data_IF_954347084000
#
_entry.id   IF_954347084000
#
_cell.length_a   1.000
_cell.length_b   1.000
_cell.length_c   1.000
_cell.angle_alpha   90.00
_cell.angle_beta   90.00
_cell.angle_gamma   90.00
#
_symmetry.space_group_name_H-M   'P 1'
#
loop_
_entity.id
_entity.type
_entity.pdbx_description
1 polymer ?
#
# COMPACT_ATOMS: atom_id res chain seq x y z
N UNK A 1 9.60 17.13 -30.73
CA UNK A 1 9.67 16.06 -30.29
C UNK A 1 9.54 14.68 -30.89
N UNK A 2 10.52 14.52 -31.68
CA UNK A 2 11.62 13.98 -30.97
C UNK A 2 11.14 12.28 -30.58
N UNK A 3 11.99 10.92 -31.10
CA UNK A 3 11.86 9.53 -31.11
C UNK A 3 11.84 8.88 -29.94
N UNK A 4 12.83 9.66 -29.33
CA UNK A 4 12.19 9.35 -27.61
C UNK A 4 10.94 9.40 -26.72
N UNK A 5 9.96 9.71 -26.75
CA UNK A 5 8.44 9.92 -26.74
C UNK A 5 7.41 8.95 -27.46
N UNK A 6 8.07 8.93 -28.20
CA UNK A 6 7.36 7.68 -29.01
C UNK A 6 7.48 6.25 -28.78
N UNK A 7 8.95 6.34 -28.05
CA UNK A 7 9.56 4.86 -27.88
C UNK A 7 8.81 4.61 -26.25
N UNK A 8 8.88 5.61 -25.06
CA UNK A 8 8.29 5.36 -23.98
C UNK A 8 6.76 4.88 -24.25
N UNK A 9 5.83 5.63 -24.65
CA UNK A 9 4.96 5.47 -24.96
C UNK A 9 4.27 3.95 -26.16
N UNK A 10 5.59 3.65 -26.97
CA UNK A 10 5.21 2.15 -27.79
C UNK A 10 5.34 1.03 -26.21
N UNK A 11 6.73 1.24 -25.45
CA UNK A 11 7.46 0.49 -24.45
C UNK A 11 6.11 0.00 -23.27
N UNK A 12 5.03 1.04 -22.51
CA UNK A 12 3.96 1.00 -22.04
C UNK A 12 2.72 0.41 -22.89
N UNK A 13 2.96 0.62 -24.02
CA UNK A 13 1.47 0.06 -24.60
C UNK A 13 1.84 -1.65 -25.28
N UNK A 14 3.17 -1.81 -25.59
CA UNK A 14 3.48 -3.68 -25.26
C UNK A 14 4.11 -3.95 -24.36
N UNK A 15 3.68 -3.84 -23.23
CA UNK A 15 3.59 -4.60 -22.01
C UNK A 15 2.25 -4.52 -21.72
N UNK A 16 1.21 -3.74 -21.91
CA UNK A 16 0.21 -3.94 -21.18
C UNK A 16 -0.68 -4.66 -22.55
N UNK A 17 -0.37 -4.66 -23.93
CA UNK A 17 -0.26 -5.74 -24.77
C UNK A 17 0.27 -7.05 -24.79
N UNK A 18 1.14 -7.36 -23.93
CA UNK A 18 1.44 -8.73 -23.70
C UNK A 18 1.24 -9.38 -22.26
N UNK A 19 0.86 -8.62 -21.69
CA UNK A 19 0.14 -9.00 -20.30
C UNK A 19 -1.94 -9.21 -20.43
N UNK A 20 -2.28 -8.58 -21.63
CA UNK A 20 -3.75 -9.25 -21.62
C UNK A 20 -3.58 -10.12 -22.49
N UNK A 21 -2.45 -10.34 -23.42
CA UNK A 21 -2.70 -11.56 -23.88
C UNK A 21 -1.99 -12.94 -23.22
N UNK A 22 -1.32 -13.00 -22.32
CA UNK A 22 -1.01 -14.11 -21.39
C UNK A 22 -2.24 -14.27 -20.21
N UNK A 23 -3.26 -13.38 -20.45
CA UNK A 23 -4.45 -13.60 -19.41
C UNK A 23 -5.65 -14.77 -20.44
N UNK A 24 -5.43 -14.14 -21.54
CA UNK A 24 -6.48 -14.98 -22.78
C UNK A 24 -6.01 -16.01 -23.38
N UNK A 25 -5.03 -16.49 -23.08
CA UNK A 25 -4.32 -18.23 -23.39
C UNK A 25 -4.76 -19.11 -22.75
N UNK A 26 -5.27 -18.10 -21.10
CA UNK A 26 -5.04 -19.66 -20.17
C UNK A 26 -7.14 -20.02 -19.81
N UNK A 27 -7.54 -19.21 -20.20
CA UNK A 27 -9.24 -19.40 -20.00
C UNK A 27 -9.85 -20.01 -21.74
N UNK A 28 -9.18 -21.01 -22.33
CA UNK A 28 -9.58 -21.49 -23.59
C UNK A 28 -9.32 -22.96 -23.78
N UNK A 29 -9.38 -23.59 -22.52
CA UNK A 29 -8.89 -25.21 -22.64
C UNK A 29 -9.93 -25.61 -21.96
N UNK A 30 -11.12 -26.46 -21.81
CA UNK A 30 -12.04 -26.72 -20.21
C UNK A 30 -13.24 -27.00 -21.08
N UNK A 31 -13.83 -27.83 -21.56
CA UNK A 31 -15.51 -28.30 -21.55
C UNK A 31 -15.84 -29.81 -22.67
N UNK A 32 -16.21 -30.54 -22.95
CA UNK A 32 -17.40 -30.40 -21.43
C UNK A 32 -17.67 -32.27 -21.19
N UNK A 33 -17.68 -32.43 -20.23
CA UNK A 33 -19.28 -33.19 -19.36
C UNK A 33 -18.65 -33.50 -18.25
N UNK A 34 -19.69 -32.60 -17.09
CA UNK A 34 -20.34 -33.13 -16.05
C UNK A 34 -21.58 -32.10 -15.94
N UNK A 35 -22.98 -33.57 -15.89
CA UNK A 35 -24.05 -33.10 -15.59
C UNK A 35 -24.40 -33.97 -14.40
N UNK A 36 -25.00 -32.77 -13.36
CA UNK A 36 -25.62 -33.51 -12.13
C UNK A 36 -24.59 -32.91 -10.65
N UNK A 37 -24.79 -32.38 -10.23
CA UNK A 37 -24.83 -32.00 -8.89
C UNK A 37 -24.39 -30.25 -8.57
N UNK A 38 -25.46 -29.99 -8.02
CA UNK A 38 -25.38 -28.32 -7.67
C UNK A 38 -24.56 -28.53 -6.32
N UNK A 39 -23.37 -28.20 -6.08
CA UNK A 39 -22.65 -28.11 -5.01
C UNK A 39 -23.05 -26.81 -4.66
N UNK A 40 -24.34 -26.42 -3.92
CA UNK A 40 -24.46 -25.17 -3.00
C UNK A 40 -23.27 -24.79 -2.23
N UNK A 41 -22.42 -24.11 -2.58
CA UNK A 41 -20.91 -23.64 -1.36
C UNK A 41 -22.14 -22.29 -0.91
N UNK A 42 -22.80 -23.10 -0.05
CA UNK A 42 -22.53 -22.18 0.99
C UNK A 42 -21.39 -21.13 1.46
N UNK A 43 -21.19 -19.91 1.30
CA UNK A 43 -20.57 -18.64 1.21
C UNK A 43 -21.35 -19.03 3.01
N UNK A 44 -20.40 -19.10 3.88
CA UNK A 44 -20.50 -18.46 5.51
C UNK A 44 -19.83 -17.78 5.04
N UNK A 45 -20.38 -16.43 5.65
CA UNK A 45 -19.75 -15.25 6.07
C UNK A 45 -19.66 -15.55 7.31
N UNK A 46 -18.26 -16.17 7.51
CA UNK A 46 -17.00 -16.20 8.62
C UNK A 46 -17.18 -15.07 9.83
N UNK A 47 -17.66 -14.89 10.23
CA UNK A 47 -17.42 -13.33 11.13
C UNK A 47 -15.80 -13.51 11.36
N UNK A 48 -15.47 -12.61 10.49
CA UNK A 48 -13.77 -12.61 11.53
C UNK A 48 -13.79 -12.21 12.18
N UNK A 49 -13.30 -12.84 13.60
CA UNK A 49 -13.20 -12.75 14.64
C UNK A 49 -11.35 -12.13 14.39
N UNK A 50 -11.40 -10.83 14.63
CA UNK A 50 -10.32 -9.94 14.58
C UNK A 50 -9.25 -10.26 16.54
N UNK A 51 -8.84 -11.21 16.72
CA UNK A 51 -8.16 -11.10 17.61
C UNK A 51 -6.67 -10.63 17.84
N UNK A 52 -5.68 -9.21 17.93
CA UNK A 52 -5.30 -8.65 17.58
C UNK A 52 -3.51 -9.96 18.05
N UNK A 53 -2.66 -9.22 16.97
CA UNK A 53 -1.68 -10.18 16.66
C UNK A 53 -0.32 -8.86 16.75
N UNK A 54 0.57 -9.22 17.90
CA UNK A 54 1.77 -8.89 18.49
C UNK A 54 3.18 -9.51 17.72
N UNK A 55 3.52 -8.58 17.43
CA UNK A 55 4.64 -9.02 16.47
C UNK A 55 5.65 -9.68 17.19
N UNK A 56 5.11 -10.06 18.57
CA UNK A 56 6.59 -10.87 19.43
C UNK A 56 5.33 -12.56 19.74
N UNK A 57 4.71 -12.43 19.14
CA UNK A 57 3.75 -14.13 18.90
C UNK A 57 5.02 -15.41 18.32
N UNK A 58 4.70 -16.02 19.01
CA UNK A 58 5.98 -17.30 18.52
C UNK A 58 5.56 -17.78 17.17
N UNK A 59 4.12 -17.68 16.80
CA UNK A 59 3.43 -17.90 15.03
C UNK A 59 4.18 -17.14 14.26
N UNK A 60 3.81 -15.64 14.76
CA UNK A 60 4.70 -14.70 13.78
C UNK A 60 6.29 -15.01 13.35
N UNK A 61 7.01 -15.62 14.78
CA UNK A 61 8.30 -15.57 13.62
C UNK A 61 8.04 -16.76 12.80
N UNK A 62 7.51 -18.14 13.77
CA UNK A 62 7.57 -19.05 12.75
C UNK A 62 7.38 -18.56 10.97
N UNK A 63 6.46 -17.82 10.96
CA UNK A 63 5.70 -16.97 9.63
C UNK A 63 7.07 -16.35 8.94
N UNK A 64 7.48 -15.94 9.69
CA UNK A 64 8.72 -15.02 8.88
C UNK A 64 9.51 -15.49 8.53
N UNK A 65 9.93 -16.88 9.12
CA UNK A 65 11.28 -17.89 9.11
C UNK A 65 10.60 -18.86 8.09
N UNK A 66 9.83 -18.61 8.11
CA UNK A 66 9.04 -19.87 6.83
C UNK A 66 9.01 -18.90 5.23
N UNK A 67 8.46 -17.57 5.44
CA UNK A 67 8.87 -16.54 4.26
C UNK A 67 9.86 -16.15 3.66
N UNK A 68 10.92 -16.51 4.58
CA UNK A 68 12.62 -15.99 4.45
C UNK A 68 13.02 -17.43 3.65
N UNK A 69 12.73 -18.49 4.01
CA UNK A 69 12.93 -19.81 3.08
C UNK A 69 12.58 -20.27 1.79
N UNK A 70 10.83 -19.27 2.03
CA UNK A 70 10.23 -19.44 0.60
C UNK A 70 10.82 -18.81 -0.71
N UNK A 71 10.88 -17.04 -0.35
CA UNK A 71 11.20 -16.42 -1.28
C UNK A 71 13.09 -16.07 -1.22
N UNK A 72 13.90 -16.57 -0.14
CA UNK A 72 15.25 -16.84 -0.65
C UNK A 72 16.13 -15.47 -0.11
N UNK A 73 15.08 -14.87 0.61
CA UNK A 73 15.47 -12.97 1.07
C UNK A 73 15.69 -12.96 2.89
N UNK A 74 16.31 -12.87 3.05
CA UNK A 74 16.74 -12.72 4.59
C UNK A 74 16.20 -11.83 5.45
N UNK A 75 15.96 -10.74 4.50
CA UNK A 75 15.45 -9.49 4.90
C UNK A 75 14.52 -9.12 5.25
N UNK A 76 13.44 -10.33 4.61
CA UNK A 76 11.72 -10.53 4.37
C UNK A 76 10.99 -10.04 6.04
N UNK A 77 10.56 -9.57 6.18
CA UNK A 77 9.26 -9.43 7.41
C UNK A 77 7.66 -9.30 7.32
N UNK A 78 7.32 -9.79 8.08
CA UNK A 78 5.64 -10.43 7.74
C UNK A 78 4.77 -8.69 7.33
N UNK A 79 5.06 -7.67 7.79
CA UNK A 79 5.08 -6.26 7.64
C UNK A 79 5.35 -5.88 6.08
N UNK A 80 6.14 -6.73 5.25
CA UNK A 80 6.79 -6.43 4.00
C UNK A 80 5.47 -6.92 2.89
N UNK A 81 4.32 -8.21 3.58
CA UNK A 81 3.76 -8.37 2.34
C UNK A 81 2.51 -7.70 2.72
N UNK A 82 1.43 -7.91 1.48
CA UNK A 82 0.14 -7.13 0.85
C UNK A 82 -0.98 -7.20 1.99
N UNK A 83 -0.99 -8.50 2.53
CA UNK A 83 -1.60 -8.81 3.78
C UNK A 83 -1.48 -9.83 4.93
N UNK A 84 -0.75 -9.12 5.78
CA UNK A 84 -0.28 -9.72 6.83
C UNK A 84 -1.10 -10.78 7.89
N UNK A 85 -2.40 -10.04 7.60
CA UNK A 85 -3.79 -10.34 8.83
C UNK A 85 -4.17 -11.71 8.08
N UNK A 86 -3.95 -11.76 6.72
CA UNK A 86 -5.19 -13.16 6.48
C UNK A 86 -4.42 -14.10 6.59
N UNK A 87 -2.75 -14.00 6.51
CA UNK A 87 -1.76 -15.32 6.65
C UNK A 87 -1.78 -15.46 7.97
N UNK A 88 -1.73 -14.38 9.55
CA UNK A 88 -1.74 -15.31 10.77
C UNK A 88 -3.22 -15.82 10.98
N UNK A 89 -4.06 -15.05 10.00
CA UNK A 89 -5.42 -15.52 10.90
C UNK A 89 -5.60 -17.18 9.74
N UNK A 90 -5.51 -17.29 8.50
CA UNK A 90 -5.44 -18.37 8.16
C UNK A 90 -4.42 -19.92 8.50
N UNK A 91 -3.29 -19.06 9.11
CA UNK A 91 -2.35 -20.22 9.78
C UNK A 91 -3.07 -20.64 11.19
N UNK A 92 -3.78 -19.63 12.09
CA UNK A 92 -4.76 -19.85 13.18
C UNK A 92 -5.90 -20.94 13.21
N UNK A 93 -6.87 -20.62 11.99
CA UNK A 93 -7.59 -21.46 11.17
C UNK A 93 -7.07 -22.86 10.78
N UNK A 94 -5.81 -22.85 10.32
CA UNK A 94 -4.78 -24.47 10.00
C UNK A 94 -4.86 -24.86 11.36
N UNK A 95 -4.01 -24.61 12.40
CA UNK A 95 -3.89 -24.82 13.70
C UNK A 95 -5.28 -25.57 14.49
N UNK A 96 -6.02 -24.68 14.26
CA UNK A 96 -7.42 -25.21 14.94
C UNK A 96 -8.22 -26.44 14.03
N UNK A 97 -8.60 -26.20 12.98
CA UNK A 97 -8.71 -27.38 11.96
C UNK A 97 -7.38 -28.68 11.58
N UNK A 98 -6.41 -28.75 12.22
CA UNK A 98 -5.55 -29.96 12.77
C UNK A 98 -5.74 -30.54 14.08
N UNK A 99 -6.30 -29.76 14.99
CA UNK A 99 -6.83 -29.87 16.07
C UNK A 99 -7.30 -30.48 16.15
N UNK A 100 -9.11 -30.58 15.48
CA UNK A 100 -10.31 -31.28 15.25
C UNK A 100 -9.97 -32.33 14.26
N UNK A 101 -8.90 -32.10 13.11
CA UNK A 101 -8.74 -34.17 12.82
C UNK A 101 -8.14 -34.55 13.93
N UNK A 102 -7.06 -34.42 14.91
CA UNK A 102 -6.63 -35.24 16.14
C UNK A 102 -7.91 -35.41 16.74
N UNK A 103 -8.79 -34.83 16.89
CA UNK A 103 -10.13 -35.18 18.04
C UNK A 103 -11.36 -36.02 17.08
N UNK A 104 -11.35 -35.84 16.17
CA UNK A 104 -11.98 -36.78 14.92
C UNK A 104 -11.63 -38.05 15.10
N UNK A 105 -12.20 -39.27 15.16
CA UNK A 105 -12.43 -40.07 15.45
C UNK A 105 -11.95 -40.97 14.02
N UNK A 106 -11.17 -42.04 14.26
CA UNK A 106 -10.93 -42.39 12.69
C UNK A 106 -11.89 -43.11 11.92
N UNK A 107 -12.71 -43.69 12.80
CA UNK A 107 -14.02 -44.01 11.75
C UNK A 107 -14.90 -43.11 11.35
N UNK A 108 -15.09 -41.87 11.70
CA UNK A 108 -15.36 -40.87 10.49
C UNK A 108 -14.50 -40.17 9.53
N UNK A 109 -14.46 -41.28 8.13
CA UNK A 109 -13.68 -40.91 6.90
C UNK A 109 -13.50 -40.07 6.31
N UNK A 110 -15.40 -39.82 5.89
CA UNK A 110 -15.52 -38.67 5.63
C UNK A 110 -14.86 -37.16 5.78
N UNK A 111 -15.46 -37.20 7.35
CA UNK A 111 -15.31 -35.75 7.75
C UNK A 111 -13.81 -35.50 7.60
N UNK A 112 -13.15 -36.11 8.17
CA UNK A 112 -11.14 -36.27 8.41
C UNK A 112 -10.83 -35.77 6.66
N UNK A 113 -11.58 -36.20 5.80
CA UNK A 113 -11.10 -36.06 4.02
C UNK A 113 -11.69 -34.42 4.30
N UNK A 114 -12.77 -33.93 4.45
CA UNK A 114 -13.07 -32.89 4.70
C UNK A 114 -12.06 -31.94 5.05
N UNK A 115 -11.69 -32.19 6.47
CA UNK A 115 -11.05 -31.28 7.34
C UNK A 115 -9.40 -31.46 6.52
N UNK A 116 -8.91 -32.51 6.34
CA UNK A 116 -7.98 -32.64 5.14
C UNK A 116 -7.62 -31.80 4.18
N UNK A 117 -8.79 -31.51 3.72
CA UNK A 117 -9.19 -30.23 2.12
C UNK A 117 -9.01 -29.26 2.63
N UNK A 118 -9.76 -28.83 3.20
CA UNK A 118 -10.21 -27.36 4.09
C UNK A 118 -8.37 -26.88 4.64
N UNK A 119 -8.03 -28.29 5.37
CA UNK A 119 -5.99 -27.44 5.73
C UNK A 119 -5.82 -27.47 4.63
N UNK A 120 -5.87 -28.43 3.16
CA UNK A 120 -4.82 -27.87 2.54
C UNK A 120 -5.47 -26.61 1.26
N UNK A 121 -6.36 -25.94 1.68
CA UNK A 121 -7.03 -25.02 0.58
C UNK A 121 -6.23 -23.81 1.41
N UNK A 122 -6.51 -24.00 2.85
CA UNK A 122 -6.00 -23.29 3.53
C UNK A 122 -4.57 -22.51 3.24
N UNK A 123 -3.76 -23.59 3.54
CA UNK A 123 -2.55 -23.61 3.13
C UNK A 123 -2.33 -23.45 2.00
N UNK A 124 -2.81 -23.79 0.81
CA UNK A 124 -2.38 -22.53 -0.74
C UNK A 124 -2.64 -21.32 -0.36
N UNK A 125 -3.81 -20.72 0.03
CA UNK A 125 -4.08 -19.58 0.36
C UNK A 125 -2.86 -18.64 1.00
N UNK A 126 -2.73 -19.68 2.27
CA UNK A 126 -1.19 -18.75 3.01
C UNK A 126 0.22 -18.69 2.23
N UNK A 127 0.13 -19.85 1.70
CA UNK A 127 1.37 -20.17 0.46
C UNK A 127 1.55 -18.63 -0.87
N UNK A 128 0.24 -18.76 -1.17
CA UNK A 128 -0.09 -17.76 -2.42
C UNK A 128 -0.44 -16.18 -1.62
N UNK A 129 -0.72 -15.70 -0.33
CA UNK A 129 -0.42 -14.77 0.61
C UNK A 129 1.32 -14.00 0.59
N UNK A 130 1.87 -15.46 1.00
CA UNK A 130 3.04 -15.46 1.55
C UNK A 130 4.49 -15.31 -0.20
N UNK A 131 3.77 -14.93 -1.10
CA UNK A 131 3.89 -14.65 -2.54
C UNK A 131 3.62 -13.17 -2.97
N UNK A 132 2.65 -12.39 -2.33
CA UNK A 132 2.43 -11.14 -2.51
C UNK A 132 3.11 -10.43 -1.95
N UNK A 133 4.62 -10.37 -2.06
CA UNK A 133 5.26 -9.57 -1.34
C UNK A 133 5.84 -7.74 -2.31
N UNK A 134 5.64 -7.07 -2.30
CA UNK A 134 6.12 -6.12 -2.51
C UNK A 134 7.18 -6.05 -3.15
N UNK A 135 7.67 -6.11 -4.27
CA UNK A 135 8.92 -6.31 -4.56
C UNK A 135 10.19 -4.84 -4.61
N UNK A 136 11.02 -5.02 -4.44
CA UNK A 136 11.90 -3.66 -4.37
C UNK A 136 11.71 -3.21 -5.55
N UNK A 137 11.88 -3.56 -6.54
CA UNK A 137 11.91 -2.88 -7.69
C UNK A 137 10.37 -1.84 -7.97
N UNK A 138 9.45 -2.40 -7.65
CA UNK A 138 8.19 -1.85 -7.85
C UNK A 138 7.98 -0.95 -6.65
N UNK A 139 8.75 -0.88 -5.82
CA UNK A 139 9.17 0.29 -4.49
C UNK A 139 9.92 1.59 -5.46
N UNK A 140 10.82 0.93 -6.01
CA UNK A 140 11.61 1.78 -6.29
C UNK A 140 11.28 2.39 -7.72
N UNK A 141 10.00 1.91 -8.02
CA UNK A 141 9.10 2.64 -9.24
C UNK A 141 8.44 3.70 -8.82
N UNK A 142 7.85 3.64 -7.80
CA UNK A 142 7.35 4.49 -6.82
C UNK A 142 7.97 6.00 -6.58
N UNK A 143 9.49 5.35 -6.00
CA UNK A 143 10.14 6.76 -5.79
C UNK A 143 10.50 7.58 -7.05
N UNK A 144 10.69 6.71 -8.41
CA UNK A 144 11.45 7.24 -9.45
C UNK A 144 10.30 8.23 -9.82
N UNK A 145 8.84 7.57 -9.83
CA UNK A 145 7.70 8.29 -10.15
C UNK A 145 7.24 9.30 -9.45
N UNK A 146 7.80 9.53 -7.89
CA UNK A 146 7.44 10.44 -7.20
C UNK A 146 8.67 11.84 -7.34
N UNK A 147 10.19 11.31 -7.39
CA UNK A 147 11.19 12.38 -8.33
C UNK A 147 10.61 12.83 -9.68
N UNK A 148 9.86 12.74 -10.39
CA UNK A 148 9.86 12.80 -11.80
C UNK A 148 8.92 13.42 -12.02
N UNK A 149 7.81 13.47 -10.63
CA UNK A 149 6.13 13.91 -10.62
C UNK A 149 7.06 15.60 -10.26
N UNK A 150 7.64 15.70 -9.70
CA UNK A 150 7.89 16.73 -8.70
C UNK A 150 8.91 18.05 -10.12
N UNK A 151 9.62 17.97 -10.92
CA UNK A 151 10.50 18.02 -12.08
C UNK A 151 8.79 18.76 -13.19
N UNK A 152 7.95 17.42 -13.03
CA UNK A 152 6.98 17.87 -13.84
C UNK A 152 6.28 18.92 -13.63
N UNK A 153 5.69 18.35 -11.89
CA UNK A 153 4.98 19.80 -11.67
C UNK A 153 5.69 20.97 -11.28
N UNK A 154 7.37 21.50 -10.87
CA UNK A 154 7.56 22.41 -11.27
C UNK A 154 7.52 22.85 -12.76
N UNK A 155 7.90 22.34 -13.85
CA UNK A 155 7.63 23.08 -14.97
C UNK A 155 6.41 23.51 -15.36
N UNK A 156 5.28 22.79 -14.57
CA UNK A 156 4.01 23.26 -14.78
C UNK A 156 3.92 24.80 -14.01
N UNK A 157 4.12 24.49 -12.88
CA UNK A 157 4.16 25.98 -12.63
C UNK A 157 5.08 27.00 -12.85
N UNK A 158 6.39 26.73 -13.55
CA UNK A 158 6.87 27.79 -14.16
C UNK A 158 6.22 28.34 -15.99
N UNK A 159 5.34 27.73 -16.16
CA UNK A 159 4.94 27.68 -17.66
C UNK A 159 5.68 27.00 -18.34
N UNK A 160 6.98 26.58 -18.30
CA UNK A 160 7.96 26.13 -18.92
C UNK A 160 7.11 25.03 -19.89
N UNK A 161 6.19 24.34 -19.41
CA UNK A 161 6.09 22.86 -19.91
C UNK A 161 5.50 22.98 -21.26
N UNK A 162 6.44 22.20 -22.29
CA UNK A 162 6.61 22.11 -23.88
C UNK A 162 5.23 21.58 -24.37
N UNK A 163 4.10 21.24 -23.78
CA UNK A 163 3.32 20.26 -24.19
C UNK A 163 1.66 20.79 -23.75
N UNK A 164 1.60 22.01 -24.32
CA UNK A 164 0.28 22.65 -23.77
C UNK A 164 -1.13 22.48 -25.03
N UNK A 165 -1.46 21.47 -25.22
CA UNK A 165 -2.85 21.23 -25.79
C UNK A 165 -3.31 22.48 -25.99
N UNK A 166 -3.16 22.16 -27.70
CA UNK A 166 -4.74 23.13 -28.17
C UNK A 166 -6.08 22.97 -28.19
N UNK A 167 -6.65 23.48 -26.89
CA UNK A 167 -8.06 22.53 -26.26
C UNK A 167 -8.95 23.64 -27.54
N UNK A 168 -8.93 24.20 -28.65
CA UNK A 168 -9.64 25.11 -29.47
C UNK A 168 -10.94 24.47 -29.74
N UNK A 169 -10.84 23.43 -29.77
CA UNK A 169 -12.38 22.62 -30.13
C UNK A 169 -13.23 22.39 -29.08
N UNK A 170 -12.82 23.02 -27.98
CA UNK A 170 -13.21 23.19 -26.78
C UNK A 170 -13.97 24.85 -26.73
N UNK A 171 -13.41 25.24 -27.51
CA UNK A 171 -13.60 26.85 -26.87
C UNK A 171 -12.71 27.79 -26.19
N UNK A 172 -11.52 26.50 -25.58
CA UNK A 172 -10.72 27.39 -24.34
C UNK A 172 -9.65 27.96 -25.06
N UNK A 173 -9.71 28.94 -24.78
CA UNK A 173 -8.43 29.73 -24.80
C UNK A 173 -7.52 29.09 -24.24
N UNK A 174 -6.09 30.04 -24.70
CA UNK A 174 -4.80 28.92 -24.65
C UNK A 174 -4.13 29.39 -22.91
N UNK A 175 -4.40 30.63 -22.66
CA UNK A 175 -4.17 31.22 -21.65
C UNK A 175 -4.73 30.66 -20.42
N UNK A 176 -6.80 29.99 -20.77
CA UNK A 176 -6.88 29.09 -19.67
C UNK A 176 -6.38 27.63 -19.63
N UNK A 177 -6.13 27.19 -20.36
CA UNK A 177 -5.10 26.22 -20.76
C UNK A 177 -3.86 26.50 -19.66
N UNK A 178 -3.04 27.27 -19.71
CA UNK A 178 -1.93 27.34 -19.06
C UNK A 178 -2.48 27.90 -17.82
N UNK A 179 -3.38 28.57 -16.93
CA UNK A 179 -3.60 28.63 -16.06
C UNK A 179 -4.03 27.69 -15.17
N UNK A 180 -4.78 26.30 -15.91
CA UNK A 180 -5.46 25.54 -15.95
C UNK A 180 -3.68 23.85 -15.22
N UNK A 181 -2.96 24.41 -15.93
CA UNK A 181 -1.61 23.49 -15.96
C UNK A 181 -0.76 23.97 -14.48
N UNK A 182 -1.16 25.14 -14.54
CA UNK A 182 0.02 26.03 -13.67
C UNK A 182 -0.90 25.79 -11.98
N UNK A 183 -2.32 25.57 -11.93
CA UNK A 183 -2.80 25.06 -10.61
C UNK A 183 -2.85 24.00 -10.48
N UNK A 184 -2.83 22.68 -11.36
CA UNK A 184 -2.95 21.20 -11.61
C UNK A 184 -1.10 21.27 -10.70
N UNK A 185 -0.12 21.85 -11.39
CA UNK A 185 1.04 21.83 -11.01
C UNK A 185 1.64 22.42 -9.16
N UNK A 186 0.68 23.28 -8.96
CA UNK A 186 0.91 23.55 -7.47
C UNK A 186 -0.27 22.38 -6.64
N UNK A 187 -1.29 21.84 -6.75
CA UNK A 187 -1.96 20.66 -6.23
C UNK A 187 -0.63 19.62 -6.46
N UNK A 188 0.43 19.20 -7.42
CA UNK A 188 0.77 18.14 -7.63
C UNK A 188 1.64 17.47 -6.76
N UNK A 189 2.13 18.12 -5.67
CA UNK A 189 2.79 17.77 -4.74
C UNK A 189 1.96 16.85 -3.96
N UNK A 190 1.30 17.19 -3.20
CA UNK A 190 -0.04 16.61 -2.38
C UNK A 190 -0.47 15.37 -3.05
N UNK A 191 -1.05 15.86 -4.76
CA UNK A 191 -2.37 14.73 -5.38
C UNK A 191 -1.04 13.45 -5.84
N UNK A 192 -0.18 13.81 -6.22
CA UNK A 192 0.47 12.84 -6.57
C UNK A 192 2.13 12.41 -5.83
N UNK A 193 2.58 13.53 -6.14
CA UNK A 193 4.09 12.92 -4.83
C UNK A 193 3.88 12.51 -4.03
N UNK A 194 2.98 12.67 -2.67
CA UNK A 194 3.15 12.09 -1.42
C UNK A 194 2.13 10.86 -1.37
N UNK A 195 1.13 10.77 -2.02
CA UNK A 195 0.46 9.34 -2.03
C UNK A 195 1.45 8.16 -2.72
N UNK A 196 2.36 8.69 -4.01
CA UNK A 196 3.28 8.33 -4.04
C UNK A 196 4.33 7.99 -3.71
N UNK A 197 5.25 8.69 -3.14
CA UNK A 197 5.94 8.22 -2.05
C UNK A 197 4.96 7.04 -0.42
N UNK A 198 3.92 7.38 -0.44
CA UNK A 198 3.48 7.15 0.73
C UNK A 198 2.85 5.59 0.18
N UNK A 199 2.69 4.96 -0.77
CA UNK A 199 2.50 3.73 -0.97
C UNK A 199 3.90 2.86 -0.96
N UNK A 200 4.91 3.45 -0.81
CA UNK A 200 6.02 2.43 -0.67
C UNK A 200 5.77 1.70 0.59
N UNK A 201 5.90 0.24 1.10
CA UNK A 201 5.31 -0.12 2.37
C UNK A 201 7.02 -0.45 3.10
N UNK A 202 7.12 -0.49 4.25
CA UNK A 202 8.35 -0.59 5.29
C UNK A 202 9.39 -2.15 4.43
N UNK A 203 10.69 -1.83 5.03
CA UNK A 203 11.30 -2.22 4.33
C UNK A 203 12.18 -2.86 3.38
N UNK A 204 12.99 -2.82 3.04
CA UNK A 204 14.46 -3.20 2.20
C UNK A 204 14.94 -2.02 2.07
N UNK A 205 16.10 -2.06 1.35
CA UNK A 205 17.10 -0.46 0.80
C UNK A 205 16.56 0.58 0.11
N UNK A 206 14.87 0.44 -0.38
CA UNK A 206 14.34 1.34 -0.97
C UNK A 206 13.08 1.31 -0.11
N UNK A 207 12.53 0.17 1.04
CA UNK A 207 11.51 0.70 1.99
C UNK A 207 11.37 1.67 2.63
N UNK A 208 10.09 2.42 2.83
CA UNK A 208 9.68 3.31 3.80
C UNK A 208 10.35 3.45 5.26
N UNK A 209 10.91 3.92 5.83
CA UNK A 209 11.10 4.10 7.36
C UNK A 209 10.30 4.50 7.88
N UNK A 210 10.04 4.43 9.03
CA UNK A 210 8.86 4.68 10.08
C UNK A 210 8.82 6.06 10.31
N UNK A 211 10.21 6.87 10.54
CA UNK A 211 9.92 8.39 10.50
C UNK A 211 9.85 9.35 9.10
N UNK A 212 9.82 8.42 8.09
CA UNK A 212 9.80 8.80 6.78
C UNK A 212 7.94 8.47 6.79
N UNK A 213 7.34 8.08 7.11
CA UNK A 213 5.86 7.26 6.87
C UNK A 213 5.37 8.67 7.97
N UNK A 214 5.53 8.42 8.73
CA UNK A 214 4.72 9.69 9.74
C UNK A 214 4.92 11.09 9.18
N UNK A 215 6.49 11.76 8.71
CA UNK A 215 6.58 12.65 7.82
C UNK A 215 5.19 13.01 6.30
N UNK A 216 5.55 11.92 6.21
CA UNK A 216 4.65 11.59 4.70
C UNK A 216 2.81 11.43 4.91
N UNK A 217 2.27 10.88 6.36
CA UNK A 217 0.91 10.80 6.81
C UNK A 217 0.92 12.44 7.57
N UNK A 218 1.49 12.95 7.87
CA UNK A 218 1.43 14.85 8.70
C UNK A 218 1.10 15.33 7.44
N UNK A 219 2.49 15.10 6.10
CA UNK A 219 2.31 16.54 4.90
C UNK A 219 0.95 16.00 4.44
N UNK A 220 0.44 15.25 4.33
CA UNK A 220 -0.54 14.81 3.12
C UNK A 220 -1.80 15.54 3.92
N UNK A 221 -1.76 15.62 5.45
CA UNK A 221 -2.41 16.19 6.26
C UNK A 221 -2.51 17.75 5.97
N UNK A 222 -1.07 18.04 6.38
CA UNK A 222 -1.34 19.91 6.07
C UNK A 222 -0.81 20.39 4.82
N UNK A 223 -0.39 20.10 3.56
CA UNK A 223 -0.49 20.30 2.71
C UNK A 223 -1.21 21.11 1.65
N UNK A 224 -2.60 20.15 1.84
CA UNK A 224 -3.89 21.35 1.34
C UNK A 224 -3.80 22.58 2.07
N UNK A 225 -3.90 22.86 3.45
CA UNK A 225 -4.01 23.84 3.76
C UNK A 225 -2.63 24.88 3.77
N UNK A 226 -1.47 24.21 3.12
CA UNK A 226 -0.75 24.99 2.57
C UNK A 226 -1.02 25.36 1.22
N UNK A 227 -1.72 24.70 0.40
CA UNK A 227 -2.16 24.81 -0.76
C UNK A 227 -2.88 26.24 -0.70
N UNK A 228 -3.99 26.25 0.36
CA UNK A 228 -5.10 26.72 0.46
C UNK A 228 -4.52 28.46 0.98
N UNK A 229 -4.30 28.56 1.91
CA UNK A 229 -3.41 29.61 2.75
C UNK A 229 -2.23 30.47 2.35
N UNK A 230 -1.57 29.68 1.20
CA UNK A 230 -0.47 30.48 0.79
C UNK A 230 -0.41 31.77 -0.75
N UNK A 231 -1.67 31.42 -1.39
CA UNK A 231 -2.25 32.48 -2.37
C UNK A 231 -2.70 33.90 -1.98
N UNK A 232 -2.92 33.90 -0.22
CA UNK A 232 -3.33 34.66 0.46
C UNK A 232 -2.13 35.37 0.79
N UNK A 233 -0.83 35.12 0.55
CA UNK A 233 0.30 35.80 0.78
C UNK A 233 1.11 36.61 -0.74
N UNK A 234 1.05 34.86 -1.83
CA UNK A 234 1.69 35.26 -2.66
C UNK A 234 0.53 34.49 -3.64
N UNK A 235 0.42 35.47 -5.02
CA UNK A 235 -0.76 35.11 -5.85
C UNK A 235 0.38 33.80 -6.91
N UNK A 236 1.49 33.62 -7.15
CA UNK A 236 2.24 33.37 -7.71
C UNK A 236 2.75 31.77 -8.01
N UNK A 237 1.87 30.93 -8.08
CA UNK A 237 1.92 29.59 -8.26
C UNK A 237 2.86 28.87 -7.77
N UNK A 238 4.19 29.00 -8.32
CA UNK A 238 5.30 28.39 -8.06
C UNK A 238 6.03 29.04 -6.66
N UNK A 239 5.71 30.27 -5.95
CA UNK A 239 5.93 30.31 -4.22
C UNK A 239 5.10 29.21 -3.73
N UNK A 240 3.59 28.90 -3.99
CA UNK A 240 3.13 27.65 -3.17
C UNK A 240 3.61 26.36 -3.20
N UNK A 241 4.01 26.62 -5.10
CA UNK A 241 5.14 24.94 -4.83
C UNK A 241 5.97 24.75 -4.36
N UNK A 242 7.01 25.97 -3.79
CA UNK A 242 8.44 25.82 -3.00
C UNK A 242 7.60 25.47 -1.63
N UNK A 243 6.81 26.69 -1.62
CA UNK A 243 6.17 26.87 0.10
C UNK A 243 5.90 25.08 0.30
N UNK A 244 5.17 24.70 0.01
CA UNK A 244 4.89 23.11 -0.25
C UNK A 244 6.42 21.55 -0.21
N UNK A 245 6.96 21.92 -0.98
CA UNK A 245 8.20 21.11 -1.43
C UNK A 245 9.05 21.82 0.14
N UNK A 246 9.49 22.67 0.59
CA UNK A 246 9.94 22.96 1.72
C UNK A 246 8.88 22.30 3.16
N UNK A 247 8.12 22.55 3.17
CA UNK A 247 7.05 22.11 4.12
C UNK A 247 6.96 20.50 4.27
N UNK A 248 7.37 19.80 2.95
CA UNK A 248 7.36 18.20 2.84
C UNK A 248 9.18 18.02 3.44
N UNK A 249 9.95 18.82 2.83
CA UNK A 249 11.68 18.68 3.40
C UNK A 249 11.74 18.75 4.96
N UNK A 250 10.84 19.96 5.45
CA UNK A 250 10.92 20.33 7.17
C UNK A 250 9.89 19.19 7.89
N UNK A 251 8.89 18.57 7.18
CA UNK A 251 8.36 17.56 8.01
C UNK A 251 9.52 16.29 8.21
N UNK A 252 10.28 16.10 7.19
CA UNK A 252 11.06 14.96 6.82
C UNK A 252 12.03 15.34 8.08
N UNK A 253 12.81 16.69 7.71
CA UNK A 253 13.97 17.09 8.55
C UNK A 253 13.15 16.88 10.43
N UNK A 254 12.09 17.41 10.22
CA UNK A 254 11.50 16.97 11.79
C UNK A 254 11.29 15.47 12.17
N UNK A 255 11.26 15.05 11.70
CA UNK A 255 10.73 13.68 12.07
C UNK A 255 11.79 12.72 12.08
N UNK A 256 13.10 13.09 11.32
CA UNK A 256 14.45 12.57 11.14
C UNK A 256 15.08 13.07 12.74
N UNK A 257 15.15 14.12 13.15
CA UNK A 257 15.40 14.52 14.49
C UNK A 257 14.38 14.39 15.91
N UNK A 258 13.07 14.05 15.71
CA UNK A 258 12.42 13.16 16.29
C UNK A 258 12.58 11.24 16.38
N UNK A 259 12.98 11.31 16.62
CA UNK A 259 12.98 9.36 16.76
C UNK A 259 12.14 8.91 17.85
N UNK A 260 10.99 8.16 17.18
CA UNK A 260 10.07 7.25 18.32
C UNK A 260 11.03 6.41 19.19
N UNK A 261 10.98 6.80 20.05
CA UNK A 261 11.49 5.19 21.25
C UNK A 261 10.86 4.17 20.82
N UNK A 262 11.63 2.69 20.90
CA UNK A 262 11.61 1.74 20.33
C UNK A 262 10.87 0.98 21.35
N UNK A 263 10.38 1.69 22.52
CA UNK A 263 9.48 0.84 23.60
C UNK A 263 8.04 1.13 22.65
N UNK A 264 7.75 2.46 21.95
CA UNK A 264 6.72 2.70 21.28
C UNK A 264 6.64 2.15 20.01
N UNK A 265 7.29 1.62 19.16
CA UNK A 265 7.43 1.01 17.86
C UNK A 265 6.97 -0.40 18.16
N UNK A 266 6.50 -1.18 19.20
CA UNK A 266 5.55 -2.32 19.13
C UNK A 266 4.19 -2.04 19.76
N UNK A 267 4.14 -1.14 20.01
CA UNK A 267 2.76 -0.26 20.78
C UNK A 267 2.02 0.89 20.11
N UNK A 268 2.44 1.47 19.26
CA UNK A 268 1.86 2.87 19.43
C UNK A 268 2.69 3.13 17.76
N UNK A 269 2.07 2.76 16.43
CA UNK A 269 2.35 3.16 15.23
C UNK A 269 1.57 4.17 14.73
N UNK A 270 2.10 4.97 15.11
CA UNK A 270 1.86 6.73 14.18
C UNK A 270 1.79 7.60 15.72
N UNK A 271 2.10 8.66 15.60
CA UNK A 271 2.71 9.72 16.54
C UNK A 271 3.44 9.17 17.86
N UNK A 272 4.38 9.92 18.19
CA UNK A 272 5.59 10.08 19.16
C UNK A 272 4.30 10.33 20.31
N UNK A 273 4.22 10.13 21.58
CA UNK A 273 3.80 10.73 22.72
C UNK A 273 3.49 11.98 23.27
N UNK A 274 3.70 13.03 22.21
CA UNK A 274 3.85 14.49 22.40
C UNK A 274 2.80 15.26 21.83
N UNK A 275 2.39 14.23 20.72
CA UNK A 275 1.40 15.22 19.85
C UNK A 275 -0.31 15.07 20.53
N UNK A 276 -1.10 16.03 20.08
CA UNK A 276 -2.21 16.51 20.86
C UNK A 276 -3.22 15.59 20.44
N UNK A 277 -4.21 15.10 21.23
CA UNK A 277 -5.20 13.85 21.00
C UNK A 277 -5.70 13.96 19.70
N UNK A 278 -6.28 15.37 19.60
CA UNK A 278 -7.68 14.84 17.70
C UNK A 278 -5.82 14.84 16.91
N UNK A 279 -4.92 15.19 16.88
CA UNK A 279 -4.20 15.07 15.69
C UNK A 279 -3.74 13.72 15.83
N UNK A 280 -3.51 12.67 17.09
CA UNK A 280 -2.96 11.87 16.91
C UNK A 280 -4.44 10.47 16.64
N UNK A 281 -5.35 10.87 16.89
CA UNK A 281 -6.69 10.14 16.44
C UNK A 281 -6.85 10.57 14.58
N UNK A 282 -6.65 11.78 13.92
CA UNK A 282 -6.87 11.58 12.69
C UNK A 282 -4.96 10.99 12.11
N UNK A 283 -4.12 10.94 12.75
CA UNK A 283 -3.06 10.59 12.60
C UNK A 283 -3.36 9.17 12.56
N UNK A 284 -3.95 8.40 13.25
CA UNK A 284 -4.03 6.72 13.77
C UNK A 284 -5.55 6.62 12.62
N UNK A 285 -6.03 7.77 11.89
CA UNK A 285 -7.35 7.36 11.16
C UNK A 285 -6.99 7.30 9.57
N UNK A 286 -5.93 7.98 9.39
CA UNK A 286 -4.81 8.37 8.33
C UNK A 286 -3.41 6.93 7.74
N UNK A 287 -3.24 6.74 8.86
CA UNK A 287 -2.20 4.73 8.34
C UNK A 287 -3.34 3.57 8.66
N UNK A 288 -3.98 4.00 7.88
CA UNK A 288 -5.00 2.53 7.00
C UNK A 288 -3.69 1.94 6.16
N UNK A 289 -2.38 2.08 6.34
CA UNK A 289 -1.39 1.18 5.48
C UNK A 289 -0.10 0.30 5.95
N UNK A 290 -0.33 0.39 7.23
CA UNK A 290 0.27 -0.28 8.74
C UNK A 290 -0.07 -1.36 8.37
N UNK A 291 -1.16 -2.03 8.30
CA UNK A 291 -2.23 -3.51 8.97
C UNK A 291 -2.86 -3.10 10.73
N UNK A 292 -2.50 -1.31 10.88
CA UNK A 292 -3.71 -1.17 12.00
C UNK A 292 -5.01 -1.65 11.85
N UNK A 293 -5.69 -1.12 10.66
CA UNK A 293 -7.30 -1.69 10.45
C UNK A 293 -6.86 -3.45 10.52
N UNK A 294 -6.18 -4.18 10.16
CA UNK A 294 -5.96 -5.33 10.21
C UNK A 294 -5.79 -6.35 11.08
N UNK A 295 -5.78 -5.92 12.02
CA UNK A 295 -5.93 -6.66 13.70
C UNK A 295 -4.51 -6.71 14.34
N UNK A 296 -3.34 -5.53 13.60
CA UNK A 296 -2.30 -5.41 14.18
C UNK A 296 -2.27 -3.96 15.35
N UNK A 297 -2.90 -3.96 16.30
CA UNK A 297 -3.11 -2.97 17.39
C UNK A 297 -2.02 -3.75 18.62
N UNK A 298 -1.01 -3.14 19.06
CA UNK A 298 -0.13 -3.87 20.75
C UNK A 298 -1.43 -3.16 21.51
N UNK A 299 -1.49 -4.73 22.59
CA UNK A 299 -2.32 -4.32 23.16
C UNK A 299 -2.17 -2.91 24.21
N UNK A 300 -3.12 -2.63 24.54
CA UNK A 300 -2.99 -1.62 25.75
C UNK A 300 -4.27 -0.56 25.55
N UNK A 301 -5.19 -0.86 25.07
CA UNK A 301 -6.13 -0.24 25.40
C UNK A 301 -7.92 -1.19 25.52
N UNK A 302 -8.05 -1.84 26.73
CA UNK A 302 -9.59 -2.27 27.17
C UNK A 302 -9.46 -3.75 27.84
N UNK A 303 -9.21 -3.38 29.20
CA UNK A 303 -9.83 -4.18 30.22
C UNK A 303 -9.51 -3.15 31.28
N UNK A 304 -10.71 -2.59 31.81
CA UNK A 304 -11.19 -2.13 33.07
C UNK A 304 -12.61 -1.70 33.38
#
# INVERSE_FOLDING_TARGET
VGPAMAAVASFAALTLRRRIRLHRTHCRDSNPDQSGAAVETRDVEEEYFFEEVSGDDPLVQELEERMREMNGDSSLTLDMVLNPGSIVNAERAVILLRAELKATPEEEVERRKELEDQIEAKQMKVVNEMRLVMTDSLKLEFLLQAIASVFIFASMCYGTWPLVPDLLWLDIRPEGVQLGLKLFGLWGIWLVTVPALRARKPGGPYGLGYEEKRALDLAFLVLPFVCLFTPFFSKDPTVTFWACLLFVAGLYLWSFNTPIAESSANGRRGAGSDLPEPLMWVLKALDFGTGSERGANGEDTSWQ
#
